data_IF_418636923762
#
_entry.id   IF_418636923762
#
_cell.length_a   1.000
_cell.length_b   1.000
_cell.length_c   1.000
_cell.angle_alpha   90.00
_cell.angle_beta   90.00
_cell.angle_gamma   90.00
#
_symmetry.space_group_name_H-M   'P 1'
#
loop_
_entity.id
_entity.type
_entity.pdbx_description
1 polymer ?
#
# COMPACT_ATOMS: atom_id res chain seq x y z
N UNK A 1 -11.13 -4.99 -5.16
CA UNK A 1 -9.98 -5.68 -4.62
C UNK A 1 -10.10 -6.76 -4.60
N UNK A 2 -9.88 -7.57 -5.78
CA UNK A 2 -10.33 -9.05 -5.78
C UNK A 2 -8.30 -9.46 -6.10
N UNK A 3 -7.35 -8.73 -4.80
CA UNK A 3 -6.28 -9.80 -4.85
C UNK A 3 -6.47 -11.09 -3.95
N UNK A 4 -5.64 -12.18 -4.14
CA UNK A 4 -5.31 -12.47 -2.47
C UNK A 4 -5.04 -12.06 -1.49
N UNK A 5 -4.41 -10.63 -1.34
CA UNK A 5 -4.15 -10.21 0.04
C UNK A 5 -5.90 -9.84 0.75
N UNK A 6 -6.11 -8.92 -0.44
CA UNK A 6 -7.44 -8.47 -0.21
C UNK A 6 -9.12 -9.63 0.17
N UNK A 7 -8.68 -10.60 -0.17
CA UNK A 7 -9.72 -11.80 0.32
C UNK A 7 -8.98 -12.18 1.45
N UNK A 8 -7.95 -12.72 1.89
CA UNK A 8 -7.75 -13.12 3.28
C UNK A 8 -7.32 -12.34 4.16
N UNK A 9 -6.68 -11.28 3.94
CA UNK A 9 -6.85 -10.28 5.29
C UNK A 9 -7.82 -9.30 5.21
N UNK A 10 -8.45 -8.42 4.03
CA UNK A 10 -8.88 -7.09 4.31
C UNK A 10 -10.75 -7.84 4.54
N UNK A 11 -11.33 -8.73 4.00
CA UNK A 11 -12.55 -9.36 3.90
C UNK A 11 -12.63 -9.77 5.15
N UNK A 12 -11.73 -10.49 6.15
CA UNK A 12 -11.73 -10.93 6.95
C UNK A 12 -11.73 -9.83 8.54
N UNK A 13 -11.46 -9.25 8.09
CA UNK A 13 -11.16 -7.71 9.14
C UNK A 13 -9.33 -7.83 9.46
N UNK A 14 -9.02 -8.94 9.47
CA UNK A 14 -7.14 -9.38 9.83
C UNK A 14 -6.60 -7.79 9.71
N UNK A 15 -6.81 -7.35 8.21
CA UNK A 15 -5.84 -6.32 8.25
C UNK A 15 -7.06 -5.18 7.94
N UNK A 16 -6.91 -3.91 8.63
CA UNK A 16 -7.61 -2.57 8.25
C UNK A 16 -8.18 -2.27 6.68
N UNK A 17 -9.53 -1.90 6.50
CA UNK A 17 -9.87 -1.56 5.16
C UNK A 17 -8.67 -0.42 4.54
N UNK A 18 -8.35 0.40 5.19
CA UNK A 18 -7.50 1.68 4.63
C UNK A 18 -6.17 0.77 3.87
N UNK A 19 -5.87 -0.25 4.55
CA UNK A 19 -4.40 -0.25 3.93
C UNK A 19 -4.64 -1.34 2.39
N UNK A 20 -5.82 -1.57 2.38
CA UNK A 20 -6.52 -2.26 1.25
C UNK A 20 -6.45 -1.26 0.27
N UNK A 21 -7.08 0.26 0.68
CA UNK A 21 -7.01 1.49 -0.41
C UNK A 21 -5.61 1.63 -0.45
N UNK A 22 -4.65 1.57 -0.06
CA UNK A 22 -3.42 2.37 0.14
C UNK A 22 -2.78 0.78 -0.77
N UNK A 23 -2.84 -0.11 -0.86
CA UNK A 23 -1.99 -0.95 -1.51
C UNK A 23 -3.09 -0.91 -3.05
N UNK A 24 -4.16 -0.55 -2.93
CA UNK A 24 -4.90 -0.02 -4.58
C UNK A 24 -4.34 1.18 -5.08
N UNK A 25 -3.73 1.97 -4.49
CA UNK A 25 -3.03 3.48 -5.06
C UNK A 25 -1.81 3.30 -5.15
N UNK A 26 -0.94 2.39 -4.56
CA UNK A 26 0.47 2.14 -4.88
C UNK A 26 0.38 1.66 -5.85
N UNK A 27 -0.50 0.47 -5.86
CA UNK A 27 -0.24 -0.44 -7.05
C UNK A 27 -0.12 0.41 -8.49
N UNK A 28 -1.32 1.59 -8.32
CA UNK A 28 -1.52 2.31 -9.68
C UNK A 28 0.02 3.34 -9.62
N UNK A 29 0.12 3.48 -9.09
CA UNK A 29 1.29 4.43 -8.99
C UNK A 29 2.41 4.06 -9.45
N UNK A 30 2.60 2.59 -9.06
CA UNK A 30 3.92 1.37 -9.11
C UNK A 30 3.59 1.28 -10.70
N UNK A 31 2.92 1.02 -11.23
CA UNK A 31 2.26 0.52 -13.01
C UNK A 31 2.64 1.95 -13.75
N UNK A 32 1.95 3.27 -13.27
CA UNK A 32 2.15 4.59 -13.66
C UNK A 32 4.25 4.45 -14.68
N UNK A 33 4.91 4.39 -13.02
CA UNK A 33 6.09 4.40 -12.93
C UNK A 33 6.66 3.24 -13.57
N UNK A 34 6.67 2.26 -14.05
CA UNK A 34 7.47 1.14 -14.62
C UNK A 34 6.85 1.29 -16.22
N UNK A 35 5.69 1.68 -16.59
CA UNK A 35 5.00 1.21 -17.80
C UNK A 35 4.53 2.44 -18.57
N UNK A 36 4.13 3.56 -18.11
CA UNK A 36 4.08 4.86 -18.44
C UNK A 36 5.37 6.09 -18.35
N UNK A 37 5.89 5.25 -19.38
CA UNK A 37 7.19 6.98 -19.96
C UNK A 37 6.70 8.10 -19.88
N UNK A 38 5.91 8.56 -20.38
CA UNK A 38 5.10 9.87 -20.79
C UNK A 38 4.55 10.38 -19.67
N UNK A 39 4.66 9.44 -18.23
CA UNK A 39 3.96 10.27 -16.88
C UNK A 39 4.62 10.48 -16.10
N UNK A 40 4.82 12.10 -14.86
CA UNK A 40 5.93 12.08 -14.08
C UNK A 40 5.38 12.02 -12.80
N UNK A 41 5.57 10.77 -12.03
CA UNK A 41 5.33 11.14 -10.63
C UNK A 41 5.73 12.23 -10.30
N UNK A 42 4.97 13.42 -9.45
CA UNK A 42 4.96 14.02 -8.48
C UNK A 42 6.02 14.21 -7.53
N UNK A 43 6.59 14.66 -6.66
CA UNK A 43 6.97 14.57 -5.59
C UNK A 43 6.07 14.62 -4.17
N UNK A 44 5.17 15.17 -4.81
CA UNK A 44 4.03 15.08 -3.92
C UNK A 44 3.45 13.58 -3.46
N UNK A 45 3.13 13.12 -4.78
CA UNK A 45 2.80 11.72 -4.76
C UNK A 45 3.81 10.55 -4.07
N UNK A 46 5.03 10.98 -4.53
CA UNK A 46 6.37 10.20 -4.09
C UNK A 46 6.02 9.99 -2.52
N UNK A 47 5.84 11.60 -1.45
CA UNK A 47 5.79 11.97 -0.64
C UNK A 47 4.70 10.45 0.36
N UNK A 48 3.40 10.99 -0.61
CA UNK A 48 2.25 10.15 -0.05
C UNK A 48 2.90 8.90 0.42
N UNK A 49 2.83 8.25 -0.98
CA UNK A 49 3.51 6.69 -1.60
C UNK A 49 4.03 6.20 -0.14
N UNK A 50 5.29 6.56 0.06
CA UNK A 50 6.06 6.33 1.31
C UNK A 50 5.43 6.71 2.66
N UNK A 51 4.65 7.85 2.72
CA UNK A 51 3.92 7.52 4.08
C UNK A 51 3.23 6.60 4.47
N UNK A 52 2.34 5.97 3.29
CA UNK A 52 1.27 5.12 3.53
C UNK A 52 2.17 3.77 3.77
N UNK A 53 3.08 3.75 3.03
CA UNK A 53 3.97 2.46 3.03
C UNK A 53 4.51 2.31 4.92
N UNK A 54 4.90 3.29 5.47
CA UNK A 54 5.85 3.34 6.53
C UNK A 54 4.73 2.96 7.80
N UNK A 55 3.26 3.79 7.51
CA UNK A 55 1.96 3.51 8.20
C UNK A 55 1.40 2.33 8.09
N UNK A 56 1.73 1.58 6.88
CA UNK A 56 1.56 0.05 6.92
C UNK A 56 2.79 -0.86 7.44
N UNK A 57 3.68 -0.70 7.19
CA UNK A 57 5.12 -0.97 8.09
C UNK A 57 5.10 -1.30 9.38
N UNK A 58 4.28 -0.04 9.99
CA UNK A 58 4.46 0.31 11.84
C UNK A 58 3.26 -0.46 12.04
N UNK A 59 1.88 -0.47 11.29
CA UNK A 59 1.32 -1.03 11.94
C UNK A 59 1.36 -2.56 11.86
N UNK A 60 1.74 -3.90 11.07
CA UNK A 60 2.18 -4.54 10.88
C UNK A 60 3.28 -5.12 12.12
N UNK A 61 4.06 -4.43 12.25
CA UNK A 61 4.92 -4.36 13.32
C UNK A 61 4.84 -4.48 14.29
N UNK A 62 3.98 -3.44 14.89
CA UNK A 62 2.71 -3.88 16.08
C UNK A 62 2.32 -4.60 16.20
N UNK A 63 0.65 -4.98 15.21
CA UNK A 63 0.28 -5.83 15.01
C UNK A 63 0.75 -7.28 15.47
N UNK A 64 1.48 -7.72 14.93
CA UNK A 64 2.48 -9.00 14.74
C UNK A 64 3.62 -9.00 15.61
N UNK A 65 3.68 -8.23 16.43
CA UNK A 65 5.07 -7.99 17.30
C UNK A 65 6.57 -8.59 16.38
N UNK A 66 6.83 -7.70 15.55
CA UNK A 66 8.09 -7.90 14.55
C UNK A 66 8.84 -7.03 15.46
N UNK A 67 10.08 -7.75 15.48
CA UNK A 67 11.32 -7.05 15.98
C UNK A 67 12.12 -6.99 15.33
N UNK A 68 12.96 -6.00 15.09
CA UNK A 68 14.12 -5.96 13.67
C UNK A 68 15.41 -6.68 14.44
#
# INVERSE_FOLDING_TARGET
>A
MNSEFGRVFIKTAEIPLEYGEYLGYLFRERQTADYEPEEEIGKEEVDKALQMVEEFINFVKEKYQITE
#
